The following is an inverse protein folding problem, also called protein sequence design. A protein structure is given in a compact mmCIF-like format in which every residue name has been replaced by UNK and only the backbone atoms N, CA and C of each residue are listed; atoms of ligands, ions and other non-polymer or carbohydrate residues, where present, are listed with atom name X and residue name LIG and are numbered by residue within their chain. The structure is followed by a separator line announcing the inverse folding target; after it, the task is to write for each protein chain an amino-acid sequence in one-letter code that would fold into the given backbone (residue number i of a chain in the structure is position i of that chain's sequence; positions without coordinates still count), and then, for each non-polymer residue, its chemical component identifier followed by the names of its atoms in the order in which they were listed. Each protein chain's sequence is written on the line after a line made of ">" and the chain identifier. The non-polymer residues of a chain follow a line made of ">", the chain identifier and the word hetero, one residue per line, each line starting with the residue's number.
data_IF_589044964623
#
_entry.id   IF_589044964623
#
_cell.length_a   1.000
_cell.length_b   1.000
_cell.length_c   1.000
_cell.angle_alpha   90.00
_cell.angle_beta   90.00
_cell.angle_gamma   90.00
#
_symmetry.space_group_name_H-M   'P 1'
#
loop_
_entity.id
_entity.type
_entity.pdbx_description
1 polymer ?
#
# COMPACT_ATOMS: atom_id res chain seq x y z
N UNK A 1 3.35 -6.50 20.84
CA UNK A 1 3.86 -5.42 20.60
C UNK A 1 3.08 -4.56 19.98
N UNK A 2 3.27 -4.99 18.28
CA UNK A 2 2.40 -4.00 17.28
C UNK A 2 1.11 -3.69 17.72
N UNK A 3 0.15 -4.27 18.47
CA UNK A 3 -1.03 -4.03 18.21
C UNK A 3 -1.33 -3.41 20.05
N UNK A 4 -0.25 -3.72 20.68
CA UNK A 4 -0.31 -2.83 21.85
C UNK A 4 0.11 -1.24 21.75
N UNK A 5 1.45 -1.01 20.78
CA UNK A 5 1.52 0.60 20.03
C UNK A 5 0.00 0.67 19.04
N UNK A 6 -0.39 0.51 18.24
CA UNK A 6 -1.80 0.75 17.70
C UNK A 6 -2.82 0.96 19.11
N UNK A 7 -2.62 0.36 19.89
CA UNK A 7 -4.17 0.65 20.89
C UNK A 7 -3.51 2.27 21.74
N UNK A 8 -1.98 1.65 22.04
CA UNK A 8 -1.87 3.28 22.80
C UNK A 8 -1.70 4.47 21.70
N UNK A 9 -1.53 4.24 20.38
CA UNK A 9 -1.45 5.32 19.46
C UNK A 9 -3.25 5.77 19.12
N UNK A 10 -3.89 5.15 18.81
CA UNK A 10 -5.00 5.24 18.42
C UNK A 10 -6.35 4.94 19.26
N UNK A 11 -6.12 4.67 20.22
CA UNK A 11 -7.07 4.23 21.51
C UNK A 11 -8.06 3.25 20.95
N UNK A 12 -7.95 2.36 20.75
CA UNK A 12 -8.15 0.69 20.29
C UNK A 12 -8.54 -0.05 21.13
N UNK A 13 -9.64 -1.08 21.22
CA UNK A 13 -9.45 -1.52 22.64
C UNK A 13 -8.23 -2.76 22.15
N UNK A 14 -7.26 -3.20 23.05
CA UNK A 14 -6.33 -3.70 23.24
C UNK A 14 -6.48 -5.37 22.46
N UNK A 15 -7.89 -5.87 23.15
CA UNK A 15 -8.12 -7.76 22.33
C UNK A 15 -8.40 -7.06 20.44
N UNK A 16 -9.01 -6.23 19.71
CA UNK A 16 -8.91 -5.75 18.86
C UNK A 16 -8.03 -5.47 18.19
N UNK A 17 -7.19 -4.64 18.64
CA UNK A 17 -5.42 -4.49 17.43
C UNK A 17 -4.61 -6.18 17.49
N UNK A 18 -4.92 -6.45 18.75
CA UNK A 18 -3.67 -7.41 19.31
C UNK A 18 -4.48 -9.17 17.88
N UNK A 19 -6.25 -9.04 17.98
CA UNK A 19 -6.36 -9.92 17.02
C UNK A 19 -6.01 -9.50 15.46
N UNK A 20 -6.18 -8.28 14.83
CA UNK A 20 -6.02 -7.55 13.84
C UNK A 20 -4.68 -8.01 13.47
N UNK A 21 -3.78 -7.68 14.63
CA UNK A 21 -2.25 -7.87 14.08
C UNK A 21 -1.79 -9.44 13.57
N UNK A 22 -2.98 -10.35 14.17
CA UNK A 22 -2.83 -11.61 13.66
C UNK A 22 -2.76 -11.88 12.25
N UNK A 23 -4.12 -11.18 11.88
CA UNK A 23 -5.39 -11.20 10.85
C UNK A 23 -4.09 -10.24 9.22
N UNK A 24 -3.92 -9.54 9.75
CA UNK A 24 -2.48 -8.60 8.99
C UNK A 24 -1.57 -9.53 8.71
N UNK A 25 -1.12 -10.45 9.02
CA UNK A 25 -0.03 -11.52 8.85
C UNK A 25 -0.56 -12.86 8.21
N UNK A 26 -1.73 -13.13 8.40
CA UNK A 26 -2.44 -14.13 7.50
C UNK A 26 -2.84 -13.45 6.09
N UNK A 27 -3.36 -12.12 5.83
CA UNK A 27 -3.15 -11.02 4.90
C UNK A 27 -1.61 -11.45 4.10
N UNK A 28 -1.09 -11.18 4.85
CA UNK A 28 0.42 -10.38 3.64
C UNK A 28 0.79 -12.59 3.26
N UNK A 29 0.57 -13.47 3.99
CA UNK A 29 0.63 -14.83 3.69
C UNK A 29 0.04 -15.22 2.38
N UNK A 30 -1.38 -14.81 2.54
CA UNK A 30 -1.99 -15.02 1.25
C UNK A 30 -1.71 -14.21 -0.28
N UNK A 31 -1.10 -13.01 0.19
CA UNK A 31 -0.56 -11.92 -1.34
C UNK A 31 0.94 -12.57 -1.72
N UNK A 32 1.79 -13.19 -0.66
CA UNK A 32 2.96 -13.73 -0.83
C UNK A 32 2.99 -15.27 -1.76
N UNK A 33 1.55 -16.20 -0.95
CA UNK A 33 1.22 -17.25 -2.13
C UNK A 33 0.69 -16.58 -3.33
N UNK A 34 0.22 -15.32 -3.70
CA UNK A 34 -0.04 -15.41 -4.75
C UNK A 34 0.97 -14.40 -5.88
N UNK A 35 2.10 -14.27 -5.82
CA UNK A 35 2.66 -13.82 -6.24
C UNK A 35 3.48 -14.48 -7.16
N UNK A 36 3.70 -15.41 -7.38
CA UNK A 36 4.05 -16.51 -8.12
C UNK A 36 3.15 -16.95 -9.33
N UNK A 37 1.60 -16.64 -8.80
CA UNK A 37 0.51 -17.11 -9.76
C UNK A 37 0.04 -15.84 -10.71
N UNK A 38 0.56 -15.21 -11.11
CA UNK A 38 0.35 -14.15 -11.63
C UNK A 38 0.47 -14.37 -13.23
N UNK A 39 -0.74 -14.88 -13.86
CA UNK A 39 -0.70 -15.22 -15.23
C UNK A 39 -0.84 -14.29 -16.35
N UNK A 40 -0.50 -14.36 -17.67
CA UNK A 40 -0.86 -13.77 -18.58
C UNK A 40 -1.90 -14.39 -19.61
N UNK A 41 -2.83 -14.04 -20.96
CA UNK A 41 -2.81 -14.68 -21.59
C UNK A 41 -2.59 -14.74 -23.14
N UNK A 42 -2.79 -16.08 -23.73
CA UNK A 42 -2.67 -16.30 -25.08
C UNK A 42 -3.71 -15.80 -25.68
N UNK A 43 -4.04 -14.97 -26.50
CA UNK A 43 -5.02 -14.43 -27.09
C UNK A 43 -5.12 -14.85 -28.48
N UNK A 44 -6.53 -15.18 -28.87
CA UNK A 44 -6.86 -15.97 -30.46
C UNK A 44 -6.74 -14.51 -31.70
N UNK A 45 -5.86 -15.23 -32.18
CA UNK A 45 -5.79 -13.96 -33.70
C UNK A 45 -5.62 -14.83 -34.53
N UNK A 46 -6.52 -14.15 -35.96
CA UNK A 46 -7.01 -14.83 -37.13
C UNK A 46 -5.90 -14.62 -38.06
N UNK A 47 -4.72 -15.52 -37.85
CA UNK A 47 -3.20 -14.95 -38.55
C UNK A 47 -2.25 -16.65 -38.01
N UNK A 48 -2.11 -17.02 -38.65
CA UNK A 48 -1.73 -18.67 -38.77
C UNK A 48 0.09 -18.65 -38.57
N UNK A 49 0.56 -17.21 -38.90
CA UNK A 49 2.06 -16.77 -38.27
C UNK A 49 2.23 -15.72 -37.24
N UNK A 50 1.37 -15.48 -35.94
CA UNK A 50 1.19 -14.84 -35.50
C UNK A 50 0.86 -15.10 -33.86
N UNK A 51 1.65 -15.18 -32.86
CA UNK A 51 1.10 -15.43 -31.61
C UNK A 51 1.09 -14.05 -30.96
N UNK A 52 -0.13 -13.69 -29.92
CA UNK A 52 -0.44 -12.62 -29.32
C UNK A 52 -0.54 -13.12 -27.96
N UNK A 53 0.37 -12.35 -26.75
CA UNK A 53 0.15 -12.74 -25.82
C UNK A 53 0.29 -11.29 -24.47
N UNK A 54 -0.51 -11.77 -23.88
CA UNK A 54 -0.72 -10.80 -22.47
C UNK A 54 0.12 -11.09 -21.00
N UNK A 55 1.05 -10.23 -20.67
CA UNK A 55 1.71 -10.25 -19.38
C UNK A 55 1.31 -9.16 -18.44
N UNK A 56 1.41 -9.52 -17.27
CA UNK A 56 1.51 -8.44 -16.20
C UNK A 56 2.50 -7.91 -15.85
N UNK A 57 2.57 -5.99 -15.89
CA UNK A 57 4.02 -5.58 -15.21
C UNK A 57 3.69 -4.78 -14.14
N UNK A 58 4.35 -4.44 -13.34
CA UNK A 58 4.42 -3.19 -12.48
C UNK A 58 4.10 -2.42 -13.05
N UNK A 59 3.05 -1.53 -12.04
CA UNK A 59 2.70 -0.36 -12.12
C UNK A 59 3.48 0.87 -11.93
N UNK A 60 4.34 0.18 -10.77
CA UNK A 60 5.71 1.53 -10.72
C UNK A 60 5.54 1.92 -9.33
N UNK A 61 5.62 3.05 -8.78
CA UNK A 61 5.92 3.74 -7.41
C UNK A 61 4.39 4.16 -7.47
N UNK A 62 3.54 3.54 -6.29
CA UNK A 62 2.38 3.71 -5.26
C UNK A 62 2.74 4.85 -4.46
N UNK A 63 1.57 5.14 -3.72
CA UNK A 63 1.45 6.60 -2.87
C UNK A 63 0.09 5.74 -2.27
N UNK A 64 0.27 5.11 -1.03
CA UNK A 64 -0.73 4.52 -0.34
C UNK A 64 -0.98 5.40 0.99
N UNK A 65 -2.01 5.81 1.14
CA UNK A 65 -2.57 7.34 1.97
C UNK A 65 -3.44 6.27 2.84
N UNK A 66 -3.11 6.18 4.66
CA UNK A 66 -3.48 5.63 5.38
C UNK A 66 -3.81 6.81 6.70
N UNK A 67 -5.65 6.43 6.56
CA UNK A 67 -6.09 7.13 7.98
C UNK A 67 -5.02 6.83 9.13
N UNK A 68 -5.78 7.34 10.40
CA UNK A 68 -4.80 7.08 11.76
C UNK A 68 -5.90 5.72 12.11
N UNK A 69 -6.94 5.94 12.23
CA UNK A 69 -7.88 4.74 13.07
C UNK A 69 -7.75 3.34 12.45
N UNK A 70 -6.62 2.75 11.59
CA UNK A 70 -6.24 1.19 11.73
C UNK A 70 -5.05 1.14 10.19
N UNK A 71 -4.13 1.66 10.94
CA UNK A 71 -3.08 1.80 10.22
C UNK A 71 -2.47 0.69 9.67
N UNK A 72 -2.26 0.09 10.73
CA UNK A 72 -1.52 -1.54 10.14
C UNK A 72 -1.96 -2.28 9.39
N UNK A 73 -3.48 -2.51 9.52
CA UNK A 73 -4.55 -3.13 8.79
C UNK A 73 -4.90 -2.57 7.38
N UNK A 74 -5.15 -1.27 7.26
CA UNK A 74 -5.20 -0.71 6.19
C UNK A 74 -3.74 -0.52 5.09
N UNK A 75 -2.78 -0.20 6.26
CA UNK A 75 -1.73 -0.75 5.13
C UNK A 75 -0.92 -1.95 4.55
N UNK A 76 -1.33 -3.12 5.36
CA UNK A 76 -1.51 -4.65 4.80
C UNK A 76 -2.55 -4.78 3.34
N UNK A 77 -3.75 -3.89 3.42
CA UNK A 77 -4.71 -4.01 1.86
C UNK A 77 -3.94 -3.07 1.21
N UNK A 78 -3.13 -2.37 1.01
CA UNK A 78 -2.66 -1.99 0.37
C UNK A 78 -0.87 -2.06 -0.37
N UNK A 79 -0.32 -2.63 0.91
CA UNK A 79 0.98 -2.95 0.67
C UNK A 79 1.10 -4.66 0.11
N UNK A 80 0.37 -5.28 0.85
CA UNK A 80 0.29 -6.76 0.21
C UNK A 80 0.25 -7.01 -1.33
N UNK A 81 -0.76 -6.86 -1.50
CA UNK A 81 -1.41 -6.45 -3.45
C UNK A 81 -0.08 -5.79 -4.19
N UNK A 82 0.48 -4.88 -3.77
CA UNK A 82 1.09 -4.06 -4.29
C UNK A 82 2.81 -4.66 -4.47
N UNK A 83 3.54 -5.02 -3.77
CA UNK A 83 4.45 -5.83 -3.32
C UNK A 83 4.22 -7.31 -4.00
N UNK A 84 3.21 -8.06 -3.79
CA UNK A 84 2.94 -9.35 -4.65
C UNK A 84 3.13 -9.03 -6.29
N UNK A 85 2.29 -7.53 -6.88
CA UNK A 85 2.60 -7.58 -7.78
C UNK A 85 3.90 -6.78 -8.36
N UNK A 86 5.31 -6.85 -7.82
CA UNK A 86 6.42 -6.59 -8.22
C UNK A 86 6.69 -4.74 -8.04
N UNK A 87 5.47 -3.76 -7.41
CA UNK A 87 5.51 -2.42 -7.05
C UNK A 87 6.14 -1.68 -6.02
N UNK A 88 6.45 -0.67 -5.86
CA UNK A 88 7.14 0.00 -4.55
C UNK A 88 6.37 0.62 -4.05
N UNK A 89 6.54 1.36 -3.01
CA UNK A 89 5.69 1.91 -2.13
C UNK A 89 5.65 3.26 -1.45
N UNK A 90 5.60 4.00 -1.21
CA UNK A 90 5.66 5.15 -0.56
C UNK A 90 4.11 5.23 0.65
N UNK A 91 4.44 4.87 1.75
CA UNK A 91 3.44 5.02 2.74
C UNK A 91 3.08 5.71 3.30
N UNK A 92 2.01 7.40 3.11
CA UNK A 92 1.91 8.27 4.12
C UNK A 92 0.78 8.22 5.22
N UNK A 93 1.73 7.51 6.53
CA UNK A 93 1.13 7.77 7.71
C UNK A 93 0.12 8.74 8.04
N UNK A 94 -0.85 8.29 8.70
CA UNK A 94 -1.63 9.69 9.39
C UNK A 94 -0.68 10.35 10.74
N UNK A 95 -0.18 11.43 10.64
CA UNK A 95 -0.07 12.16 11.35
C UNK A 95 -0.28 12.22 13.20
N UNK A 96 -1.78 11.81 13.01
CA UNK A 96 -2.67 11.86 14.13
C UNK A 96 -2.05 10.31 14.95
N UNK A 97 -1.40 9.30 14.45
CA UNK A 97 -1.28 8.42 15.00
C UNK A 97 -0.28 7.00 14.31
N UNK A 98 1.07 7.89 14.29
CA UNK A 98 2.17 7.33 13.23
C UNK A 98 2.87 6.16 13.96
N UNK A 99 3.06 5.61 15.29
CA UNK A 99 4.15 5.33 16.09
C UNK A 99 4.11 3.78 15.66
N UNK A 100 3.11 2.82 15.09
CA UNK A 100 2.90 2.01 14.56
C UNK A 100 3.69 1.44 13.52
N UNK A 101 3.11 2.34 12.35
CA UNK A 101 3.59 2.39 11.00
C UNK A 101 5.37 2.40 11.35
N UNK A 102 6.07 3.14 11.92
CA UNK A 102 7.66 3.34 12.43
C UNK A 102 8.21 1.81 12.63
N UNK A 103 7.53 1.53 13.67
CA UNK A 103 7.90 0.16 14.46
C UNK A 103 7.53 -1.11 13.34
N UNK A 104 6.56 -1.08 12.47
CA UNK A 104 6.47 -1.87 11.17
C UNK A 104 7.77 -1.82 10.50
N UNK A 105 7.83 -0.05 9.82
CA UNK A 105 8.94 0.33 8.98
C UNK A 105 10.48 -0.62 9.50
N UNK A 106 10.28 -0.73 10.86
CA UNK A 106 11.75 -1.64 10.78
C UNK A 106 11.77 -3.29 11.25
N UNK A 107 10.33 -3.66 11.25
CA UNK A 107 10.39 -5.18 11.02
C UNK A 107 10.58 -5.59 9.15
N UNK A 108 10.07 -4.78 8.35
CA UNK A 108 10.57 -5.05 6.92
C UNK A 108 11.76 -4.66 6.71
N UNK A 109 12.28 -3.60 7.56
CA UNK A 109 14.11 -3.96 7.35
C UNK A 109 14.59 -5.26 7.80
N UNK A 110 14.13 -6.00 8.60
CA UNK A 110 14.19 -7.46 8.50
C UNK A 110 13.98 -8.34 8.06
N UNK A 111 13.44 -8.30 6.89
CA UNK A 111 12.44 -9.43 6.12
C UNK A 111 13.89 -9.44 4.82
N UNK A 112 14.92 -8.66 4.78
CA UNK A 112 15.39 -8.80 3.72
C UNK A 112 14.87 -8.39 2.23
N UNK A 113 13.48 -7.42 2.13
CA UNK A 113 12.97 -6.57 1.10
C UNK A 113 14.00 -5.82 1.10
N UNK A 114 14.85 -5.27 -0.43
CA UNK A 114 15.32 -4.03 -0.86
C UNK A 114 14.79 -2.74 -0.06
N UNK A 115 15.97 -2.12 0.00
CA UNK A 115 15.85 -0.66 0.20
C UNK A 115 15.44 0.31 -0.80
N UNK A 116 14.25 1.13 -0.29
CA UNK A 116 13.81 1.86 -0.68
C UNK A 116 12.41 1.05 -1.73
N UNK A 117 12.34 -0.33 -1.66
CA UNK A 117 11.12 -0.70 -1.96
C UNK A 117 9.55 -0.54 -1.42
N UNK A 118 9.62 -0.11 0.53
CA UNK A 118 8.99 0.37 0.81
C UNK A 118 9.32 1.25 1.91
N UNK A 119 9.02 2.34 1.80
CA UNK A 119 9.24 3.79 2.20
C UNK A 119 7.87 4.35 3.54
N UNK A 120 8.05 4.82 4.52
CA UNK A 120 7.57 5.30 5.44
C UNK A 120 7.38 6.63 5.61
N UNK A 121 6.29 7.55 5.42
CA UNK A 121 6.74 9.03 5.88
C UNK A 121 5.28 9.55 6.47
N UNK A 122 5.09 10.49 6.77
CA UNK A 122 4.46 10.62 8.07
C UNK A 122 4.42 12.74 7.69
N UNK A 123 2.97 13.10 8.23
CA UNK A 123 2.96 14.61 7.86
C UNK A 123 1.46 15.02 7.55
N UNK A 124 1.42 16.35 7.38
CA UNK A 124 -0.21 16.51 7.15
C UNK A 124 -0.61 16.41 6.02
N UNK A 125 -1.94 16.78 5.49
CA UNK A 125 -2.59 16.46 4.34
C UNK A 125 -1.54 17.66 3.07
N UNK A 126 -1.24 18.65 3.47
CA UNK A 126 -1.03 19.67 2.82
C UNK A 126 0.70 19.89 3.90
N UNK A 127 1.65 20.50 3.45
CA UNK A 127 2.23 19.84 2.22
C UNK A 127 2.41 18.79 1.75
N UNK A 128 2.69 17.64 2.63
CA UNK A 128 3.71 16.04 2.71
C UNK A 128 2.32 15.37 1.85
N UNK A 129 0.51 15.09 2.09
CA UNK A 129 0.12 14.52 1.19
C UNK A 129 -0.12 14.94 -0.12
N UNK A 130 -0.60 16.27 -0.64
CA UNK A 130 -0.63 17.15 -1.38
C UNK A 130 0.80 17.02 -2.60
N UNK A 131 2.19 17.00 -2.10
CA UNK A 131 3.37 16.58 -2.82
C UNK A 131 3.46 15.39 -3.23
N UNK A 132 3.08 14.63 -2.38
CA UNK A 132 3.02 12.85 -2.84
C UNK A 132 2.53 12.78 -3.61
N UNK A 133 1.05 13.50 -3.71
CA UNK A 133 -0.77 12.79 -4.95
C UNK A 133 0.07 13.60 -6.05
N UNK A 134 0.91 14.46 -5.68
CA UNK A 134 1.22 15.50 -7.35
C UNK A 134 2.67 14.58 -7.92
N UNK A 135 3.38 13.84 -7.22
CA UNK A 135 4.69 13.53 -7.14
C UNK A 135 4.66 13.19 -9.02
N UNK A 136 5.24 13.54 -10.05
CA UNK A 136 5.51 12.79 -11.38
C UNK A 136 5.82 11.38 -11.23
N UNK A 137 6.67 10.86 -10.39
CA UNK A 137 7.03 9.61 -10.48
C UNK A 137 6.15 8.58 -9.75
N UNK A 138 4.99 8.94 -8.86
CA UNK A 138 3.72 8.38 -8.59
C UNK A 138 2.83 8.00 -9.59
N UNK A 139 2.50 6.54 -9.72
CA UNK A 139 1.65 6.25 -10.86
C UNK A 139 0.47 5.82 -10.76
N UNK A 140 0.32 5.61 -8.98
CA UNK A 140 -1.00 5.26 -8.37
C UNK A 140 -0.81 5.63 -7.20
N UNK A 141 -2.50 6.01 -6.74
CA UNK A 141 -2.74 6.47 -5.76
C UNK A 141 -3.66 5.52 -4.96
N UNK A 142 -3.26 4.56 -3.68
CA UNK A 142 -4.34 3.79 -2.88
C UNK A 142 -4.49 4.63 -1.72
N UNK A 143 -5.70 5.48 -1.38
CA UNK A 143 -6.17 6.17 -0.69
C UNK A 143 -7.36 5.32 0.29
N UNK A 144 -6.67 5.85 1.67
CA UNK A 144 -8.76 5.59 2.17
C UNK A 144 -8.57 7.13 3.33
N UNK A 145 -9.80 7.52 3.14
CA UNK A 145 -10.09 8.73 4.14
C UNK A 145 -11.02 9.37 3.76
N UNK A 146 -11.20 10.53 4.38
CA UNK A 146 -12.54 11.48 4.10
C UNK A 146 -12.82 11.92 2.17
N UNK A 147 -14.53 11.79 2.48
CA UNK A 147 -14.50 12.38 0.97
C UNK A 147 -13.76 13.82 0.13
N UNK A 148 -14.05 15.08 1.14
CA UNK A 148 -13.05 15.82 0.77
C UNK A 148 -11.89 15.79 0.10
N UNK A 149 -11.46 14.76 1.26
CA UNK A 149 -9.76 14.43 0.61
C UNK A 149 -9.64 13.90 -0.49
N UNK A 150 -10.37 12.86 -0.79
CA UNK A 150 -10.51 12.30 -2.19
C UNK A 150 -11.19 12.93 -3.25
N UNK A 151 -11.47 13.98 -3.21
CA UNK A 151 -11.92 14.67 -4.29
C UNK A 151 -10.48 15.59 -4.91
N UNK A 152 -10.17 16.27 -3.33
CA UNK A 152 -8.83 17.22 -3.74
C UNK A 152 -7.55 16.27 -4.54
N UNK A 153 -7.94 14.92 -3.94
CA UNK A 153 -6.52 14.25 -5.08
C UNK A 153 -6.90 14.05 -6.49
N UNK A 154 -8.23 13.61 -6.57
CA UNK A 154 -8.83 13.57 -7.58
C UNK A 154 -8.84 14.62 -9.07
N UNK A 155 -8.81 15.99 -8.57
CA UNK A 155 -8.16 16.77 -8.94
C UNK A 155 -7.26 17.30 -9.15
N UNK A 156 -6.63 17.20 -7.96
CA UNK A 156 -4.93 17.64 -8.88
C UNK A 156 -3.93 16.70 -9.37
N UNK A 157 -4.61 15.28 -9.65
CA UNK A 157 -4.21 14.37 -10.63
C UNK A 157 -4.58 14.33 -11.68
N UNK A 158 -3.63 14.17 -13.01
CA UNK A 158 -4.28 14.06 -14.44
C UNK A 158 -4.37 12.82 -14.44
N UNK A 159 -4.05 11.57 -13.67
CA UNK A 159 -4.76 10.10 -14.04
C UNK A 159 -5.20 9.66 -13.16
N UNK A 160 -6.70 9.38 -12.62
CA UNK A 160 -6.77 8.77 -11.68
C UNK A 160 -7.21 6.93 -12.46
N UNK A 161 -6.42 5.99 -11.90
CA UNK A 161 -6.92 4.77 -12.38
C UNK A 161 -7.72 3.98 -11.53
#
# INVERSE_FOLDING_TARGET
>A
MLGEIETIDTGKLFRETKKQAIYIAEYYDYYAGLADKVEGTVLPIDKPNVQAITTRIPIGVIAAIIPWNSQMFLTATKLAPALAMGNTVVIKSSELAPAVMFEFAKLIEKTGIPKGVVNVITGFGDPCGKTLTSHNLVEKIAFTGGPETARHIIRDRKSVV
#
